data_IF_350896653464
#
_entry.id   IF_350896653464
#
_cell.length_a   1.000
_cell.length_b   1.000
_cell.length_c   1.000
_cell.angle_alpha   90.00
_cell.angle_beta   90.00
_cell.angle_gamma   90.00
#
_symmetry.space_group_name_H-M   'P 1'
#
loop_
_entity.id
_entity.type
_entity.pdbx_description
1 polymer ?
#
# COMPACT_ATOMS: atom_id res chain seq x y z
N UNK A 1 -7.70 20.16 -0.41
CA UNK A 1 -6.86 19.59 -0.43
C UNK A 1 -7.31 17.82 -1.09
N UNK A 2 -7.13 17.17 -1.95
CA UNK A 2 -8.02 16.45 -2.49
C UNK A 2 -7.69 14.98 -1.14
N UNK A 3 -9.02 14.49 -0.68
CA UNK A 3 -8.69 13.63 0.29
C UNK A 3 -8.38 12.23 -0.62
N UNK A 4 -7.33 11.74 -0.37
CA UNK A 4 -6.98 10.70 -1.02
C UNK A 4 -8.08 9.51 -0.27
N UNK A 5 -8.31 8.84 -1.30
CA UNK A 5 -9.16 7.60 -1.48
C UNK A 5 -8.75 6.01 -1.22
N UNK A 6 -8.80 6.12 0.54
CA UNK A 6 -7.63 4.88 0.98
C UNK A 6 -8.66 3.59 0.88
N UNK A 7 -8.61 2.50 0.51
CA UNK A 7 -8.70 1.29 0.25
C UNK A 7 -8.19 0.03 0.84
N UNK A 8 -8.49 -0.79 1.72
CA UNK A 8 -8.17 -1.78 2.39
C UNK A 8 -8.77 -3.36 1.58
N UNK A 9 -7.96 -4.12 0.63
CA UNK A 9 -8.42 -4.44 0.07
C UNK A 9 -9.24 -5.75 0.35
N UNK A 10 -9.06 -6.66 1.88
CA UNK A 10 -10.18 -7.64 2.32
C UNK A 10 -11.71 -7.03 2.63
N UNK A 11 -11.60 -5.62 2.61
CA UNK A 11 -12.82 -4.75 2.92
C UNK A 11 -13.84 -4.13 2.03
N UNK A 12 -12.82 -3.97 0.88
CA UNK A 12 -13.18 -3.09 -0.45
C UNK A 12 -13.72 -3.83 -0.88
N UNK A 13 -14.99 -3.55 -1.81
CA UNK A 13 -15.76 -4.00 -2.85
C UNK A 13 -14.90 -3.69 -3.66
N UNK A 14 -14.73 -3.81 -5.45
CA UNK A 14 -14.27 -4.02 -6.65
C UNK A 14 -14.71 -2.00 -7.20
N UNK A 15 -16.14 -1.65 -6.66
CA UNK A 15 -15.84 -0.28 -7.20
C UNK A 15 -15.31 1.16 -6.15
N UNK A 16 -15.11 0.27 -4.84
CA UNK A 16 -14.15 1.24 -3.84
C UNK A 16 -12.69 1.11 -4.66
N UNK A 17 -12.27 -0.34 -4.56
CA UNK A 17 -10.64 -0.70 -5.68
C UNK A 17 -10.53 0.28 -6.89
N UNK A 18 -11.62 0.26 -7.58
CA UNK A 18 -11.10 0.83 -8.52
C UNK A 18 -11.23 2.56 -8.43
N UNK A 19 -12.27 3.22 -7.76
CA UNK A 19 -11.22 4.60 -7.27
C UNK A 19 -10.46 5.11 -6.05
N UNK A 20 -9.74 4.00 -5.69
CA UNK A 20 -8.71 3.88 -4.96
C UNK A 20 -7.54 4.70 -5.55
N UNK A 21 -6.71 5.71 -4.81
CA UNK A 21 -5.98 6.20 -4.91
C UNK A 21 -5.04 5.09 -4.22
N UNK A 22 -5.29 4.87 -3.05
CA UNK A 22 -4.00 4.11 -1.98
C UNK A 22 -4.67 2.87 -1.74
N UNK A 23 -4.02 1.41 -2.60
CA UNK A 23 -4.58 0.23 -1.97
C UNK A 23 -3.74 -0.37 -0.65
N UNK A 24 -4.21 -0.50 0.03
CA UNK A 24 -3.67 -1.67 1.15
C UNK A 24 -4.25 -3.33 1.42
N UNK A 25 -2.50 -3.48 1.60
CA UNK A 25 -2.63 -5.50 1.02
C UNK A 25 -2.06 -5.86 2.66
N UNK A 26 -2.38 -7.37 2.34
CA UNK A 26 -1.76 -8.26 3.44
C UNK A 26 -1.04 -9.41 2.27
N UNK A 27 0.18 -9.36 2.73
CA UNK A 27 0.91 -10.81 2.36
C UNK A 27 2.04 -11.55 3.42
N UNK A 28 2.18 -13.00 3.23
CA UNK A 28 2.77 -13.78 4.17
C UNK A 28 4.40 -13.79 3.62
N UNK A 29 4.67 -13.70 2.51
CA UNK A 29 5.96 -13.58 2.28
C UNK A 29 5.97 -11.96 0.96
N UNK A 30 7.33 -12.19 0.67
CA UNK A 30 8.31 -11.07 0.27
C UNK A 30 7.94 -10.92 -1.64
N UNK A 31 8.28 -12.38 -1.89
CA UNK A 31 7.29 -12.79 -3.27
C UNK A 31 6.04 -12.47 -3.75
N UNK A 32 5.27 -12.83 -3.01
CA UNK A 32 3.73 -12.22 -2.65
C UNK A 32 3.34 -10.76 -2.41
N UNK A 33 4.40 -10.70 -1.86
CA UNK A 33 4.18 -8.96 -1.88
C UNK A 33 4.14 -8.06 -2.88
N UNK A 34 5.43 -8.35 -3.79
CA UNK A 34 6.05 -8.26 -4.81
C UNK A 34 5.05 -8.49 -5.80
N UNK A 35 4.49 -9.46 -6.10
CA UNK A 35 3.72 -9.85 -7.50
C UNK A 35 2.49 -8.98 -7.26
N UNK A 36 1.84 -8.88 -5.49
CA UNK A 36 0.60 -8.07 -5.32
C UNK A 36 0.95 -6.75 -5.91
N UNK A 37 2.24 -6.01 -5.66
CA UNK A 37 2.33 -4.31 -5.89
C UNK A 37 1.96 -4.56 -7.57
N UNK A 38 2.81 -5.38 -7.98
CA UNK A 38 2.70 -5.66 -9.97
C UNK A 38 1.38 -5.94 -10.26
N UNK A 39 0.36 -6.40 -9.69
CA UNK A 39 -0.98 -7.11 -10.22
C UNK A 39 -1.86 -5.71 -9.82
N UNK A 40 -1.63 -5.71 -8.54
CA UNK A 40 -2.72 -4.15 -8.18
C UNK A 40 -2.73 -3.10 -9.04
N UNK A 41 -1.34 -2.46 -9.44
CA UNK A 41 -0.69 -1.79 -10.50
C UNK A 41 -1.70 -1.87 -11.86
N UNK A 42 -1.12 -2.75 -12.09
CA UNK A 42 -1.89 -3.45 -13.41
C UNK A 42 -3.27 -3.50 -13.47
N UNK A 43 -4.45 -3.98 -12.29
CA UNK A 43 -5.68 -4.29 -12.03
C UNK A 43 -6.60 -2.66 -12.23
N UNK A 44 -5.76 -2.17 -11.61
CA UNK A 44 -6.38 -0.51 -11.07
C UNK A 44 -6.01 0.53 -11.59
N UNK A 45 -5.78 0.84 -12.64
CA UNK A 45 -4.96 2.11 -13.60
C UNK A 45 -5.15 3.30 -12.54
N UNK A 46 -6.25 3.71 -11.98
CA UNK A 46 -6.43 4.89 -11.21
C UNK A 46 -5.56 4.90 -9.95
N UNK A 47 -4.93 3.62 -9.01
CA UNK A 47 -4.11 3.82 -7.58
C UNK A 47 -3.30 3.69 -8.38
N UNK A 48 -2.47 5.06 -7.96
CA UNK A 48 -1.16 5.35 -6.92
C UNK A 48 -0.07 4.83 -6.40
N UNK A 49 -0.86 4.18 -5.03
CA UNK A 49 -0.05 3.54 -4.15
C UNK A 49 -0.42 2.67 -3.89
N UNK A 50 0.29 1.85 -3.53
CA UNK A 50 0.06 0.19 -3.05
C UNK A 50 0.95 -0.25 -2.12
N UNK A 51 0.62 -0.62 -0.84
CA UNK A 51 1.08 -0.99 -0.06
C UNK A 51 1.19 -1.98 0.84
N UNK A 52 1.74 -2.91 1.17
CA UNK A 52 1.84 -4.38 1.26
C UNK A 52 2.39 -4.57 2.78
N UNK A 53 1.51 -5.11 3.94
CA UNK A 53 2.06 -5.24 5.46
C UNK A 53 2.50 -6.61 5.33
N UNK A 54 3.20 -7.67 6.11
CA UNK A 54 3.10 -8.75 6.30
C UNK A 54 1.86 -8.90 7.58
N UNK A 55 1.31 -10.55 7.24
CA UNK A 55 0.85 -10.67 8.26
C UNK A 55 1.33 -10.84 9.45
N UNK A 56 1.82 -10.99 10.24
CA UNK A 56 2.49 -10.35 11.39
C UNK A 56 3.08 -9.48 11.94
N UNK A 57 2.94 -8.24 10.75
CA UNK A 57 3.29 -6.91 11.12
C UNK A 57 5.20 -6.78 10.86
N UNK A 58 6.16 -7.59 10.39
CA UNK A 58 7.38 -7.78 10.59
C UNK A 58 8.08 -6.74 9.62
N UNK A 59 7.38 -6.41 8.38
CA UNK A 59 7.82 -5.61 7.09
C UNK A 59 6.48 -5.22 6.65
N UNK A 60 6.57 -4.26 6.13
CA UNK A 60 5.60 -3.78 4.65
C UNK A 60 6.69 -3.11 3.74
N UNK A 61 6.33 -3.53 2.08
CA UNK A 61 6.70 -2.64 1.02
C UNK A 61 5.63 -1.82 0.38
N UNK A 62 5.95 -0.65 0.05
CA UNK A 62 4.70 0.43 -0.57
C UNK A 62 5.87 0.76 -1.52
N UNK A 63 4.78 1.04 -2.67
CA UNK A 63 5.31 1.34 -4.14
C UNK A 63 4.34 2.61 -4.67
N UNK A 64 4.73 3.57 -4.93
CA UNK A 64 4.25 4.31 -6.06
C UNK A 64 4.15 4.35 -7.46
N UNK A 65 3.38 4.11 -8.47
CA UNK A 65 3.08 3.72 -9.88
C UNK A 65 4.35 4.62 -10.26
N UNK A 66 4.48 3.81 -11.28
CA UNK A 66 6.35 3.79 -12.17
C UNK A 66 7.62 4.58 -10.86
N UNK A 67 7.31 4.37 -9.88
CA UNK A 67 8.46 4.27 -8.99
C UNK A 67 8.85 3.08 -8.41
N UNK A 68 9.98 3.09 -7.88
CA UNK A 68 10.30 1.61 -7.38
C UNK A 68 9.81 1.35 -5.72
N UNK A 69 9.86 -0.04 -5.38
CA UNK A 69 8.94 0.22 -3.90
C UNK A 69 10.05 0.49 -3.04
N UNK A 70 9.93 0.74 -1.86
CA UNK A 70 10.60 0.59 -0.51
C UNK A 70 9.48 -0.16 0.16
N UNK A 71 11.02 -0.92 0.88
CA UNK A 71 10.79 -1.73 2.07
C UNK A 71 10.85 -1.08 3.37
N UNK A 72 9.82 -0.91 4.50
CA UNK A 72 9.40 -0.90 5.92
C UNK A 72 10.16 -1.61 6.54
N UNK A 73 10.78 -1.59 7.88
CA UNK A 73 10.48 -2.75 9.12
C UNK A 73 10.55 -2.13 9.90
N UNK A 74 9.78 -2.76 10.97
CA UNK A 74 9.34 -1.84 12.59
C UNK A 74 10.35 -1.74 13.29
N UNK A 75 10.30 -0.89 14.07
CA UNK A 75 11.77 -1.15 14.95
C UNK A 75 11.95 -2.37 16.26
N UNK A 76 12.82 -2.33 16.90
CA UNK A 76 12.68 -3.83 17.69
C UNK A 76 11.76 -3.69 18.17
N UNK A 77 11.58 -5.06 18.49
CA UNK A 77 10.13 -5.85 19.12
C UNK A 77 8.84 -4.83 19.00
N UNK A 78 8.41 -4.07 17.75
CA UNK A 78 7.30 -3.50 17.06
C UNK A 78 6.79 -4.32 15.59
N UNK A 79 5.52 -3.68 15.74
CA UNK A 79 4.86 -4.66 14.37
C UNK A 79 3.99 -3.20 13.42
N UNK A 80 4.33 -3.68 12.43
CA UNK A 80 3.64 -3.03 11.25
C UNK A 80 2.26 -2.92 11.42
N UNK A 81 1.34 -2.46 12.49
CA UNK A 81 -0.25 -2.36 12.27
C UNK A 81 -0.89 -1.78 11.22
N UNK A 82 -2.40 -2.00 11.01
CA UNK A 82 -2.91 -1.16 9.34
C UNK A 82 -2.88 0.17 9.90
N UNK A 83 -2.89 0.72 10.94
CA UNK A 83 -3.17 2.38 10.90
C UNK A 83 -1.50 2.51 10.76
N UNK A 84 -0.84 2.30 11.50
CA UNK A 84 0.74 2.72 11.09
C UNK A 84 1.01 2.59 9.23
N UNK A 85 0.29 1.29 8.45
CA UNK A 85 0.45 1.42 7.38
C UNK A 85 0.01 2.23 6.52
N UNK A 86 -1.10 2.46 6.95
CA UNK A 86 -2.24 3.57 6.67
C UNK A 86 -1.21 5.25 6.28
N UNK A 87 -0.91 5.56 7.76
CA UNK A 87 -0.07 6.80 7.90
C UNK A 87 1.05 6.61 7.37
N UNK A 88 1.87 5.54 6.44
CA UNK A 88 2.41 5.94 5.91
C UNK A 88 2.58 6.12 4.30
N UNK A 89 1.47 5.33 3.82
CA UNK A 89 0.98 5.26 2.85
C UNK A 89 0.24 6.17 2.19
N UNK A 90 -0.13 7.16 3.01
CA UNK A 90 -0.73 8.47 3.04
C UNK A 90 0.53 9.85 2.71
N UNK A 91 1.50 9.63 3.49
CA UNK A 91 2.83 10.00 3.77
C UNK A 91 3.27 10.10 2.01
N UNK A 92 3.20 8.74 1.62
CA UNK A 92 4.00 8.57 -0.24
C UNK A 92 3.30 8.96 -0.58
N UNK A 93 1.59 9.34 -0.86
CA UNK A 93 1.07 9.45 -1.60
C UNK A 93 1.09 11.63 -1.79
N UNK A 94 1.49 11.72 -0.82
CA UNK A 94 1.43 13.48 -0.46
C UNK A 94 2.78 13.56 -1.34
N UNK A 95 3.41 12.69 -0.65
CA UNK A 95 5.21 12.95 -1.68
C UNK A 95 4.87 13.05 -2.93
N UNK A 96 4.38 11.96 -3.74
CA UNK A 96 4.08 11.59 -4.82
C UNK A 96 3.66 12.68 -5.73
N UNK A 97 2.16 12.91 -4.98
CA UNK A 97 1.91 14.16 -5.57
C UNK A 97 2.24 15.66 -5.51
N UNK A 98 2.74 15.59 -4.93
CA UNK A 98 3.91 17.28 -4.86
C UNK A 98 5.09 17.54 -5.83
N UNK A 99 5.83 15.79 -6.08
CA UNK A 99 6.83 16.34 -7.26
C UNK A 99 5.89 16.36 -8.78
#
# INVERSE_FOLDING_TARGET
MSEELLARSSFANRQHLQCADVILLEAVTLVQASWQLSSTFARYPGCLVVAVRHECGQWALLAVREHGFRMVRPGFAERIGWPALEARARDTYSRAVAS
#
